data_IF_233819158975
#
_entry.id   IF_233819158975
#
_cell.length_a   1.000
_cell.length_b   1.000
_cell.length_c   1.000
_cell.angle_alpha   90.00
_cell.angle_beta   90.00
_cell.angle_gamma   90.00
#
_symmetry.space_group_name_H-M   'P 1'
#
loop_
_entity.id
_entity.type
_entity.pdbx_description
1 polymer ?
#
# COMPACT_ATOMS: atom_id res chain seq x y z
N UNK A 1 12.55 27.92 23.44
CA UNK A 1 12.45 26.97 22.96
C UNK A 1 11.78 27.32 21.54
N UNK A 2 13.28 27.16 20.30
CA UNK A 2 12.81 27.35 19.06
C UNK A 2 11.87 26.62 18.44
N UNK A 3 10.91 27.57 17.46
CA UNK A 3 9.74 26.67 16.87
C UNK A 3 10.26 24.97 16.16
N UNK A 4 9.75 23.96 16.12
CA UNK A 4 10.20 23.17 15.10
C UNK A 4 9.89 23.66 13.96
N UNK A 5 11.24 23.40 13.05
CA UNK A 5 11.61 23.95 11.70
C UNK A 5 10.47 22.83 11.19
N UNK A 6 9.72 23.39 10.08
CA UNK A 6 8.62 22.32 10.12
C UNK A 6 9.11 22.26 8.65
N UNK A 7 10.29 22.84 7.99
CA UNK A 7 10.61 22.53 6.70
C UNK A 7 12.15 21.97 6.39
N UNK A 8 12.11 21.39 7.25
CA UNK A 8 13.32 20.19 7.43
C UNK A 8 12.92 19.18 6.03
N UNK A 9 13.82 18.49 5.42
CA UNK A 9 13.71 17.54 4.44
C UNK A 9 14.95 16.77 3.85
N UNK A 10 14.67 15.91 3.60
CA UNK A 10 15.97 15.08 2.46
C UNK A 10 15.64 14.31 1.57
N UNK A 11 15.74 15.26 -0.06
CA UNK A 11 15.40 13.91 -1.00
C UNK A 11 16.97 13.54 -2.00
N UNK A 12 16.44 12.37 -2.30
CA UNK A 12 17.29 11.72 -3.02
C UNK A 12 16.76 12.23 -4.57
N UNK A 13 17.22 12.35 -5.38
CA UNK A 13 16.97 12.07 -7.11
C UNK A 13 17.94 11.07 -7.72
N UNK A 14 16.85 9.65 -7.94
CA UNK A 14 17.97 9.04 -8.89
C UNK A 14 18.18 9.33 -10.21
N UNK A 15 17.17 10.34 -10.78
CA UNK A 15 16.93 10.62 -11.73
C UNK A 15 18.10 11.63 -12.16
N UNK A 16 18.97 11.91 -11.34
CA UNK A 16 19.82 12.89 -11.33
C UNK A 16 21.38 11.86 -10.89
N UNK A 17 21.13 11.02 -10.80
CA UNK A 17 22.12 9.93 -10.66
C UNK A 17 22.52 9.57 -11.98
N UNK A 18 23.80 9.92 -12.00
CA UNK A 18 24.52 9.49 -13.33
C UNK A 18 25.58 7.96 -13.03
N UNK A 19 25.48 7.35 -13.92
CA UNK A 19 26.38 5.90 -14.11
C UNK A 19 28.19 5.74 -13.30
N UNK A 20 28.29 6.94 -13.51
CA UNK A 20 29.69 7.54 -13.31
C UNK A 20 29.91 8.38 -12.31
N UNK A 21 28.64 8.56 -10.92
CA UNK A 21 28.63 9.53 -10.06
C UNK A 21 29.49 8.49 -8.89
N UNK A 22 28.59 7.24 -9.01
CA UNK A 22 29.51 6.43 -7.71
C UNK A 22 30.95 6.38 -8.40
N UNK A 23 31.94 6.43 -9.22
CA UNK A 23 33.13 6.33 -8.89
C UNK A 23 33.43 7.51 -8.88
N UNK A 24 32.85 9.02 -9.30
CA UNK A 24 33.23 10.35 -8.41
C UNK A 24 32.97 10.57 -7.18
N UNK A 25 31.88 9.70 -5.99
CA UNK A 25 32.17 9.72 -4.87
C UNK A 25 33.12 9.15 -4.38
N UNK A 26 33.62 7.92 -4.92
CA UNK A 26 34.69 7.24 -3.90
C UNK A 26 35.89 8.24 -4.49
N UNK A 27 36.21 8.44 -5.67
CA UNK A 27 37.61 9.57 -5.86
C UNK A 27 37.61 11.07 -5.20
N UNK A 28 36.43 11.39 -5.15
CA UNK A 28 36.75 12.81 -4.67
C UNK A 28 36.03 12.87 -3.64
N UNK A 29 35.42 12.09 -2.58
CA UNK A 29 34.87 11.82 -1.44
C UNK A 29 34.53 12.99 -0.90
N UNK A 30 33.66 14.52 -1.46
CA UNK A 30 32.87 15.48 -1.42
C UNK A 30 31.95 15.42 -0.88
N UNK A 31 31.12 16.04 0.00
CA UNK A 31 29.91 16.14 0.71
C UNK A 31 29.01 15.72 -0.51
N UNK A 32 27.99 15.10 0.21
CA UNK A 32 26.38 14.72 -0.37
C UNK A 32 25.83 16.05 -0.97
N UNK A 33 25.47 17.42 -0.40
CA UNK A 33 25.13 18.56 -0.69
C UNK A 33 25.33 18.54 -1.64
N UNK A 34 26.96 18.51 -2.41
CA UNK A 34 27.54 19.47 -3.29
C UNK A 34 27.01 18.49 -4.72
N UNK A 35 26.04 17.33 -4.64
CA UNK A 35 25.61 16.57 -5.41
C UNK A 35 24.53 16.53 -6.08
N UNK A 36 24.12 17.38 -7.43
CA UNK A 36 22.59 17.20 -7.92
C UNK A 36 21.28 16.38 -7.60
N UNK A 37 21.96 15.35 -7.30
CA UNK A 37 20.91 14.13 -6.87
C UNK A 37 20.74 14.16 -5.68
N UNK A 38 21.25 15.12 -4.60
CA UNK A 38 20.91 15.62 -2.91
C UNK A 38 20.49 16.62 -3.04
N UNK A 39 18.94 16.69 -2.51
CA UNK A 39 18.75 17.81 -2.16
C UNK A 39 18.52 17.86 -0.73
N UNK A 40 18.52 18.90 0.80
CA UNK A 40 18.75 18.83 1.64
C UNK A 40 18.56 20.09 2.47
N UNK A 41 17.55 20.38 3.15
CA UNK A 41 17.53 21.62 4.03
C UNK A 41 18.29 21.75 4.97
N UNK A 42 18.71 20.73 5.59
CA UNK A 42 19.94 20.82 6.79
C UNK A 42 21.03 20.28 6.21
N UNK A 43 22.67 20.29 7.01
CA UNK A 43 23.79 19.78 6.70
C UNK A 43 23.63 18.86 6.76
N UNK A 44 24.98 18.19 5.82
CA UNK A 44 24.29 16.51 5.60
C UNK A 44 25.21 15.89 6.63
N UNK A 45 24.23 14.58 7.19
CA UNK A 45 25.05 14.04 8.51
C UNK A 45 26.75 12.95 8.24
N UNK A 46 26.80 12.49 9.01
CA UNK A 46 27.78 11.63 8.82
C UNK A 46 28.46 10.86 7.59
N UNK A 47 29.95 10.69 7.37
CA UNK A 47 30.03 9.90 5.63
C UNK A 47 29.90 8.81 6.27
N UNK A 48 29.49 7.86 6.67
CA UNK A 48 28.70 6.71 6.77
C UNK A 48 27.25 6.80 5.81
N UNK A 49 26.64 7.67 6.71
CA UNK A 49 25.50 8.14 5.36
C UNK A 49 25.57 7.96 3.53
N UNK A 50 26.82 8.99 4.04
CA UNK A 50 27.09 8.96 1.86
C UNK A 50 26.88 7.83 1.24
N UNK A 51 27.65 6.99 2.01
CA UNK A 51 27.46 5.71 1.38
C UNK A 51 26.21 5.17 0.90
N UNK A 52 26.30 4.77 2.32
CA UNK A 52 24.86 4.56 2.38
C UNK A 52 23.23 4.69 1.37
N UNK A 53 23.31 6.40 1.14
CA UNK A 53 22.61 6.85 0.27
C UNK A 53 23.21 6.95 -1.29
N UNK A 54 24.45 6.43 -1.58
CA UNK A 54 24.75 6.27 -3.01
C UNK A 54 24.24 4.76 -3.51
N UNK A 55 24.90 3.55 -2.28
CA UNK A 55 24.40 2.81 -2.91
C UNK A 55 22.99 2.30 -2.81
N UNK A 56 22.15 2.80 -2.41
CA UNK A 56 20.41 2.99 -2.28
C UNK A 56 20.35 3.58 -3.90
N UNK A 57 20.68 5.05 -4.19
CA UNK A 57 20.53 5.74 -5.54
C UNK A 57 20.85 4.56 -6.61
N UNK A 58 21.90 3.97 -6.61
CA UNK A 58 22.35 3.33 -7.10
C UNK A 58 21.46 1.70 -7.81
N UNK A 59 21.13 1.09 -6.40
CA UNK A 59 19.73 0.01 -6.34
C UNK A 59 18.61 0.76 -6.79
N UNK A 60 18.33 2.25 -6.58
CA UNK A 60 16.88 2.37 -7.16
C UNK A 60 16.72 2.45 -8.37
N UNK A 61 18.28 3.18 -9.58
CA UNK A 61 18.37 3.04 -10.79
C UNK A 61 18.31 1.73 -11.38
N UNK A 62 18.83 0.68 -11.02
CA UNK A 62 18.63 -0.95 -11.36
C UNK A 62 16.95 -0.84 -11.26
N UNK A 63 16.12 -0.79 -10.37
CA UNK A 63 15.06 -1.35 -9.88
C UNK A 63 13.91 -0.66 -11.06
N UNK A 64 14.51 0.70 -10.91
CA UNK A 64 13.26 1.50 -12.30
C UNK A 64 13.85 1.19 -14.09
N UNK A 65 15.02 0.26 -14.02
CA UNK A 65 15.56 -0.05 -14.77
C UNK A 65 14.81 -0.97 -15.22
N UNK A 66 14.88 -2.29 -14.50
CA UNK A 66 14.05 -3.52 -14.86
C UNK A 66 12.66 -3.69 -14.59
N UNK A 67 11.94 -2.00 -14.86
CA UNK A 67 10.37 -2.42 -14.17
C UNK A 67 9.63 -2.96 -14.94
N UNK A 68 10.02 -2.61 -16.47
CA UNK A 68 8.96 -2.86 -17.40
C UNK A 68 8.89 -4.43 -17.65
N UNK A 69 9.90 -5.32 -17.73
CA UNK A 69 10.28 -6.53 -17.96
C UNK A 69 10.40 -7.10 -16.58
N UNK A 70 10.55 -6.61 -15.31
CA UNK A 70 10.09 -7.43 -14.52
C UNK A 70 8.22 -7.42 -14.55
N UNK A 71 7.79 -6.44 -14.55
CA UNK A 71 6.14 -6.08 -14.48
C UNK A 71 5.49 -6.69 -16.08
N UNK A 72 6.21 -7.29 -16.96
CA UNK A 72 5.67 -7.77 -17.88
C UNK A 72 5.68 -9.52 -17.48
N UNK A 73 7.23 -9.92 -16.64
CA UNK A 73 6.82 -11.38 -15.93
C UNK A 73 6.14 -11.44 -15.39
N UNK A 74 5.74 -10.56 -14.55
CA UNK A 74 4.39 -11.14 -13.26
C UNK A 74 3.07 -11.55 -13.82
N UNK A 75 3.34 -10.19 -14.91
CA UNK A 75 1.84 -10.62 -15.51
C UNK A 75 1.73 -11.94 -16.84
N UNK A 76 2.87 -12.46 -16.87
CA UNK A 76 2.70 -13.64 -17.73
C UNK A 76 3.33 -15.11 -16.67
N UNK A 77 3.31 -14.60 -15.91
CA UNK A 77 3.74 -15.86 -14.46
C UNK A 77 1.64 -16.09 -14.19
N UNK A 78 1.78 -15.18 -13.56
CA UNK A 78 -0.09 -14.82 -13.22
C UNK A 78 -1.35 -15.11 -13.79
N UNK A 79 -0.98 -14.83 -15.04
CA UNK A 79 -1.83 -15.30 -16.63
C UNK A 79 -1.78 -16.98 -16.65
N UNK A 80 -0.19 -17.80 -16.47
CA UNK A 80 -0.39 -18.73 -17.27
C UNK A 80 -0.72 -19.61 -15.16
N UNK A 81 -0.56 -19.00 -14.31
CA UNK A 81 -1.32 -19.84 -13.07
C UNK A 81 -2.64 -19.99 -13.29
N UNK A 82 -3.05 -18.83 -13.23
CA UNK A 82 -4.91 -18.50 -13.63
C UNK A 82 -5.26 -19.57 -14.97
N UNK A 83 -4.47 -19.78 -15.94
CA UNK A 83 -5.38 -20.45 -17.05
C UNK A 83 -4.86 -21.71 -16.45
N UNK A 84 -3.83 -22.02 -16.06
CA UNK A 84 -4.07 -23.74 -15.02
C UNK A 84 -5.06 -24.13 -14.22
N UNK A 85 -4.92 -22.77 -13.18
CA UNK A 85 -6.12 -23.36 -12.10
C UNK A 85 -7.58 -23.23 -12.50
N UNK A 86 -7.82 -22.49 -13.45
CA UNK A 86 -8.95 -22.06 -14.09
C UNK A 86 -9.56 -23.26 -14.88
N UNK A 87 -8.87 -23.83 -15.58
CA UNK A 87 -9.13 -25.05 -16.46
C UNK A 87 -8.69 -26.99 -16.03
N UNK A 88 -8.37 -26.34 -14.57
CA UNK A 88 -8.49 -27.73 -14.37
C UNK A 88 -6.89 -28.88 -13.87
N UNK A 89 -6.11 -27.65 -14.13
CA UNK A 89 -4.89 -28.19 -14.35
C UNK A 89 -4.30 -28.73 -15.43
N UNK A 90 -3.24 -29.63 -15.49
CA UNK A 90 -3.00 -29.99 -17.15
C UNK A 90 -4.01 -31.14 -17.33
N UNK A 91 -4.70 -31.57 -16.53
CA UNK A 91 -5.61 -33.28 -17.13
C UNK A 91 -7.05 -32.20 -17.48
N UNK A 92 -7.10 -31.24 -17.03
CA UNK A 92 -8.03 -30.60 -17.41
C UNK A 92 -8.43 -30.05 -18.20
N UNK A 93 -7.26 -29.12 -18.40
CA UNK A 93 -6.65 -28.31 -19.65
C UNK A 93 -6.92 -29.37 -20.92
N UNK A 94 -6.36 -30.13 -21.08
CA UNK A 94 -6.37 -31.21 -22.16
C UNK A 94 -7.67 -31.81 -22.42
N UNK A 95 -8.84 -32.19 -21.83
CA UNK A 95 -10.09 -32.15 -21.19
C UNK A 95 -10.75 -31.24 -22.10
N UNK A 96 -10.76 -30.09 -21.29
CA UNK A 96 -11.28 -28.73 -22.26
C UNK A 96 -10.63 -28.69 -23.48
N UNK A 97 -9.68 -28.44 -23.69
CA UNK A 97 -9.19 -28.64 -25.21
C UNK A 97 -10.32 -29.58 -26.22
N UNK A 98 -10.27 -30.85 -25.83
CA UNK A 98 -10.98 -31.88 -26.64
C UNK A 98 -12.74 -31.12 -26.00
N UNK A 99 -12.83 -30.44 -25.39
CA UNK A 99 -15.03 -30.46 -25.03
C UNK A 99 -14.49 -28.85 -25.77
N UNK A 100 -13.58 -28.03 -26.16
CA UNK A 100 -13.96 -26.65 -26.66
C UNK A 100 -14.76 -25.71 -25.73
N UNK A 101 -14.09 -26.08 -24.42
CA UNK A 101 -14.56 -25.33 -23.19
C UNK A 101 -13.73 -24.72 -22.41
N UNK A 102 -12.43 -24.19 -22.88
CA UNK A 102 -11.05 -23.66 -22.30
C UNK A 102 -11.45 -22.09 -21.49
N UNK A 103 -11.29 -21.98 -20.46
CA UNK A 103 -11.76 -20.63 -19.90
C UNK A 103 -10.37 -19.87 -20.26
N UNK A 104 -10.14 -18.67 -20.37
CA UNK A 104 -9.22 -17.43 -20.63
C UNK A 104 -9.22 -16.96 -19.47
N UNK A 105 -8.33 -17.04 -18.57
CA UNK A 105 -8.15 -15.90 -17.57
C UNK A 105 -8.61 -14.17 -17.58
N UNK A 106 -9.67 -13.88 -17.22
CA UNK A 106 -10.15 -12.51 -16.93
C UNK A 106 -9.65 -11.76 -15.79
N UNK A 107 -8.51 -10.96 -15.72
CA UNK A 107 -7.44 -10.15 -14.76
C UNK A 107 -8.94 -9.84 -13.76
N UNK A 108 -9.63 -8.80 -14.79
CA UNK A 108 -10.69 -7.90 -13.82
C UNK A 108 -11.96 -9.02 -12.90
N UNK A 109 -11.96 -10.17 -13.06
CA UNK A 109 -12.77 -11.25 -12.55
C UNK A 109 -12.23 -11.66 -10.66
N UNK A 110 -13.48 -11.88 -10.35
CA UNK A 110 -13.48 -12.46 -8.77
C UNK A 110 -12.43 -13.91 -8.92
N UNK A 111 -12.28 -14.70 -10.05
CA UNK A 111 -11.50 -16.13 -10.43
C UNK A 111 -10.23 -15.85 -10.18
N UNK A 112 -9.57 -14.56 -11.05
CA UNK A 112 -8.06 -14.01 -11.22
C UNK A 112 -7.58 -13.53 -9.83
N UNK A 113 -6.41 -14.57 -9.32
CA UNK A 113 -5.61 -14.84 -8.67
C UNK A 113 -4.17 -13.86 -8.96
N UNK A 114 -3.63 -13.10 -8.19
CA UNK A 114 -2.32 -12.47 -7.92
C UNK A 114 -1.57 -13.93 -7.33
N UNK A 115 -0.28 -13.80 -8.19
CA UNK A 115 0.82 -14.84 -7.21
C UNK A 115 0.58 -15.00 -5.96
N UNK A 116 0.68 -14.04 -4.79
CA UNK A 116 -0.05 -14.14 -3.39
C UNK A 116 -1.04 -14.97 -3.18
N UNK A 117 -2.42 -14.82 -3.63
CA UNK A 117 -3.10 -15.40 -3.41
C UNK A 117 -2.89 -17.05 -4.35
N UNK A 118 -1.87 -17.26 -5.02
CA UNK A 118 -1.43 -18.49 -5.49
C UNK A 118 -0.06 -19.20 -3.99
N UNK A 119 0.31 -18.55 -3.58
CA UNK A 119 1.26 -18.85 -2.72
C UNK A 119 0.61 -19.55 -0.84
N UNK A 120 -0.73 -18.32 -0.95
CA UNK A 120 -1.96 -18.80 0.10
C UNK A 120 -3.06 -18.57 -0.41
N UNK A 121 -3.89 -19.77 -0.59
CA UNK A 121 -4.70 -19.42 -1.31
C UNK A 121 -6.00 -19.59 -0.32
N UNK A 122 -5.97 -19.72 1.29
CA UNK A 122 -7.13 -19.20 1.93
C UNK A 122 -7.81 -17.96 1.67
N UNK A 123 -8.72 -17.64 1.65
CA UNK A 123 -9.76 -16.51 1.38
C UNK A 123 -10.63 -16.68 2.87
N UNK A 124 -11.17 -17.66 3.46
CA UNK A 124 -12.25 -17.58 4.65
C UNK A 124 -11.19 -17.40 5.94
N UNK A 125 -11.93 -16.58 7.09
CA UNK A 125 -11.38 -16.27 8.39
C UNK A 125 -11.31 -16.99 9.34
N UNK A 126 -10.33 -17.36 10.14
CA UNK A 126 -10.44 -18.46 10.57
C UNK A 126 -11.67 -18.57 11.57
N UNK A 127 -11.96 -19.62 11.88
CA UNK A 127 -13.16 -19.58 12.40
C UNK A 127 -13.18 -20.18 13.87
N UNK A 128 -12.83 -19.53 14.95
CA UNK A 128 -12.26 -19.74 16.47
C UNK A 128 -13.32 -20.59 17.22
N UNK A 129 -15.04 -21.29 16.32
CA UNK A 129 -15.64 -21.99 17.00
C UNK A 129 -15.27 -23.13 16.88
N UNK A 130 -14.22 -23.37 15.85
CA UNK A 130 -13.76 -25.05 15.23
C UNK A 130 -12.23 -25.38 16.27
N UNK A 131 -11.68 -24.67 17.23
CA UNK A 131 -10.46 -24.55 17.64
C UNK A 131 -10.21 -24.82 19.07
N UNK A 132 -10.21 -25.73 19.22
CA UNK A 132 -10.28 -26.35 20.85
C UNK A 132 -9.17 -25.62 21.72
N UNK A 133 -8.37 -24.59 21.38
CA UNK A 133 -7.46 -23.59 21.63
C UNK A 133 -7.75 -22.35 22.07
N UNK A 134 -8.42 -22.21 23.01
CA UNK A 134 -8.56 -21.29 23.69
C UNK A 134 -7.66 -20.28 24.45
N UNK A 135 -6.97 -19.70 23.24
CA UNK A 135 -5.59 -18.47 24.30
C UNK A 135 -5.79 -17.56 23.92
N UNK A 136 -6.17 -16.46 23.40
CA UNK A 136 -6.78 -15.12 23.19
C UNK A 136 -8.27 -14.76 22.73
N UNK A 137 -9.38 -15.63 24.03
CA UNK A 137 -10.29 -15.07 23.89
C UNK A 137 -10.25 -13.20 24.18
N UNK A 138 -9.85 -12.15 23.43
CA UNK A 138 -9.79 -11.04 24.13
C UNK A 138 -11.12 -11.13 24.09
N UNK A 139 -11.47 -10.40 25.27
CA UNK A 139 -13.29 -10.13 25.80
C UNK A 139 -14.20 -8.99 24.79
N UNK A 140 -14.29 -8.93 23.77
CA UNK A 140 -14.49 -7.76 22.99
C UNK A 140 -15.98 -8.18 22.01
N UNK A 141 -17.05 -7.24 21.95
CA UNK A 141 -18.21 -7.94 21.58
C UNK A 141 -18.19 -8.28 20.21
N UNK A 142 -17.32 -8.20 19.67
CA UNK A 142 -16.76 -9.23 18.39
C UNK A 142 -17.42 -10.53 18.09
N UNK A 143 -18.40 -10.97 18.33
CA UNK A 143 -18.55 -12.58 18.54
C UNK A 143 -18.57 -12.82 16.94
N UNK A 144 -17.46 -13.78 16.48
CA UNK A 144 -16.76 -14.51 16.03
C UNK A 144 -15.21 -14.07 14.99
N UNK A 145 -14.89 -12.95 14.99
CA UNK A 145 -14.14 -12.61 13.66
C UNK A 145 -12.36 -12.28 14.90
N UNK A 146 -11.54 -12.84 14.96
CA UNK A 146 -10.14 -12.66 15.11
C UNK A 146 -9.70 -11.44 14.35
N UNK A 147 -9.19 -10.05 15.48
CA UNK A 147 -9.01 -8.96 14.64
C UNK A 147 -8.03 -9.20 14.05
N UNK A 148 -6.90 -10.04 13.97
CA UNK A 148 -5.78 -10.01 13.83
C UNK A 148 -5.69 -11.33 12.83
N UNK A 149 -6.22 -12.13 12.63
CA UNK A 149 -6.68 -12.86 11.55
C UNK A 149 -7.45 -12.12 10.10
N UNK A 150 -8.12 -11.14 10.89
CA UNK A 150 -9.33 -10.87 9.34
C UNK A 150 -7.76 -9.09 8.91
N UNK A 151 -6.80 -8.66 9.88
CA UNK A 151 -5.90 -7.55 9.61
C UNK A 151 -4.66 -8.32 8.81
N UNK A 152 -4.25 -9.92 8.86
CA UNK A 152 -3.73 -10.73 8.11
C UNK A 152 -4.48 -10.76 6.37
N UNK A 153 -5.84 -11.37 6.81
CA UNK A 153 -6.28 -11.64 5.97
C UNK A 153 -6.69 -10.11 4.72
N UNK A 154 -7.33 -8.96 5.37
CA UNK A 154 -6.98 -8.09 4.53
C UNK A 154 -5.89 -7.15 3.84
N UNK A 155 -4.59 -7.41 4.74
CA UNK A 155 -3.52 -6.91 3.87
C UNK A 155 -3.08 -7.69 2.81
N UNK A 156 -3.86 -8.94 2.99
CA UNK A 156 -3.35 -10.05 1.97
C UNK A 156 -3.96 -10.02 0.36
N UNK A 157 -5.59 -9.40 0.57
CA UNK A 157 -6.07 -10.07 0.02
C UNK A 157 -6.37 -8.29 -0.77
N UNK A 158 -5.70 -6.99 -0.62
CA UNK A 158 -5.72 -5.91 -0.79
C UNK A 158 -4.37 -5.73 -2.05
N UNK A 159 -3.52 -7.15 -2.39
CA UNK A 159 -3.36 -7.48 -3.49
C UNK A 159 -4.26 -7.90 -4.68
N UNK A 160 -5.01 -8.08 -4.54
CA UNK A 160 -5.74 -8.86 -5.54
C UNK A 160 -7.13 -7.62 -5.98
N UNK A 161 -7.56 -8.25 -7.24
CA UNK A 161 -8.41 -6.91 -8.34
C UNK A 161 -9.71 -6.89 -7.26
N UNK A 162 -10.83 -5.51 -7.52
CA UNK A 162 -11.45 -5.20 -6.97
C UNK A 162 -12.83 -6.32 -6.51
N UNK A 163 -12.58 -6.76 -7.96
CA UNK A 163 -13.78 -8.34 -7.73
C UNK A 163 -13.53 -9.48 -7.11
N UNK A 164 -12.35 -9.59 -6.72
CA UNK A 164 -11.97 -10.51 -5.58
C UNK A 164 -12.15 -10.24 -4.57
N UNK A 165 -11.64 -8.71 -4.35
CA UNK A 165 -11.57 -8.42 -2.98
C UNK A 165 -13.14 -8.25 -2.76
N UNK A 166 -14.14 -7.45 -3.60
CA UNK A 166 -15.50 -7.62 -3.18
C UNK A 166 -16.14 -9.18 -2.95
N UNK A 167 -15.59 -10.34 -3.73
CA UNK A 167 -16.21 -11.40 -3.11
C UNK A 167 -15.94 -12.01 -2.39
N UNK A 168 -14.41 -11.54 -1.85
CA UNK A 168 -14.05 -12.11 -0.43
C UNK A 168 -14.67 -11.90 0.64
N UNK A 169 -14.85 -9.95 0.65
CA UNK A 169 -15.53 -9.61 1.88
C UNK A 169 -16.97 -9.58 1.91
N UNK A 170 -17.72 -9.45 1.49
CA UNK A 170 -18.97 -9.84 0.98
C UNK A 170 -19.50 -10.98 1.26
N UNK A 171 -18.71 -12.21 0.81
CA UNK A 171 -19.15 -13.69 0.29
C UNK A 171 -18.72 -14.33 1.41
N UNK A 172 -17.10 -14.63 1.43
CA UNK A 172 -16.22 -15.30 2.48
C UNK A 172 -16.44 -14.67 4.21
N UNK A 173 -16.10 -13.44 3.99
CA UNK A 173 -16.36 -12.82 5.34
C UNK A 173 -17.50 -12.47 6.09
N UNK A 174 -18.46 -12.37 4.82
CA UNK A 174 -19.85 -12.07 5.38
C UNK A 174 -19.94 -10.26 5.96
N UNK A 175 -19.07 -9.44 5.03
CA UNK A 175 -18.51 -8.19 5.93
C UNK A 175 -19.34 -7.22 4.77
N UNK A 176 -19.03 -5.72 5.00
CA UNK A 176 -19.73 -4.53 3.90
C UNK A 176 -18.04 -4.42 3.48
N UNK A 177 -18.12 -4.20 2.50
CA UNK A 177 -17.86 -3.92 1.03
C UNK A 177 -18.02 -2.12 1.00
N UNK A 178 -17.10 -1.38 1.76
CA UNK A 178 -17.52 0.29 1.84
C UNK A 178 -16.77 0.57 0.37
N UNK A 179 -15.86 0.13 -0.15
CA UNK A 179 -14.79 1.58 -1.26
C UNK A 179 -14.05 0.82 -1.69
N UNK A 180 -13.53 0.39 -3.02
CA UNK A 180 -12.19 -0.10 -3.43
C UNK A 180 -11.42 1.42 -3.80
N UNK A 181 -10.14 1.90 -3.51
CA UNK A 181 -9.91 2.65 -3.97
C UNK A 181 -8.77 2.68 -5.19
N UNK A 182 -8.34 3.33 -6.24
CA UNK A 182 -7.26 3.21 -7.01
C UNK A 182 -6.72 4.46 -7.26
N UNK A 183 -6.09 5.25 -6.46
CA UNK A 183 -5.75 6.43 -6.14
C UNK A 183 -4.68 6.80 -7.28
N UNK A 184 -4.50 8.08 -7.59
CA UNK A 184 -3.56 8.93 -8.23
C UNK A 184 -2.27 9.29 -7.63
N UNK A 185 -1.38 9.41 -7.81
CA UNK A 185 -0.22 9.49 -6.69
C UNK A 185 0.92 10.53 -8.40
N UNK A 186 1.22 12.04 -7.82
CA UNK A 186 1.34 13.04 -8.34
C UNK A 186 2.78 12.78 -8.88
N UNK A 187 3.85 12.06 -8.76
CA UNK A 187 5.26 11.62 -8.52
C UNK A 187 5.48 11.06 -9.73
N UNK A 188 4.12 10.10 -9.85
CA UNK A 188 4.28 8.74 -10.67
C UNK A 188 3.23 9.49 -11.87
N UNK A 189 2.78 10.10 -11.52
CA UNK A 189 1.59 10.48 -13.31
C UNK A 189 0.49 9.04 -13.42
N UNK A 190 1.08 8.41 -11.97
CA UNK A 190 -0.28 6.97 -12.27
C UNK A 190 -0.99 6.46 -10.84
N UNK A 191 -2.00 5.78 -11.24
CA UNK A 191 -2.87 5.23 -9.90
C UNK A 191 -2.12 4.11 -9.62
N UNK A 192 -1.12 4.41 -8.49
CA UNK A 192 -0.17 3.75 -7.66
C UNK A 192 -0.50 3.19 -6.16
N UNK A 193 -1.34 4.11 -5.82
CA UNK A 193 -1.81 3.15 -4.33
C UNK A 193 -2.98 3.29 -4.33
N UNK A 194 -3.36 1.73 -4.14
CA UNK A 194 -4.31 0.97 -3.94
C UNK A 194 -5.10 0.67 -2.45
N UNK A 195 -6.42 0.50 -2.04
CA UNK A 195 -6.79 0.18 -0.68
C UNK A 195 -8.02 -0.13 -0.96
N UNK A 196 -8.71 -1.12 0.18
CA UNK A 196 -10.12 -1.06 0.19
C UNK A 196 -10.60 -0.63 1.60
N UNK A 197 -11.79 -0.43 1.58
CA UNK A 197 -12.22 -0.18 3.21
C UNK A 197 -13.87 -1.06 3.43
N UNK A 198 -13.46 -2.17 4.56
CA UNK A 198 -14.41 -2.89 4.99
C UNK A 198 -15.25 -2.55 6.39
N UNK A 199 -16.35 -3.52 6.65
CA UNK A 199 -16.82 -2.64 7.92
C UNK A 199 -17.74 -3.99 8.28
N UNK A 200 -18.23 -4.33 9.46
CA UNK A 200 -19.05 -5.47 9.94
C UNK A 200 -20.39 -5.22 9.68
N UNK A 201 -20.40 -4.14 9.25
CA UNK A 201 -22.32 -3.53 9.17
C UNK A 201 -22.04 -2.63 8.12
N UNK A 202 -23.30 -1.97 6.87
CA UNK A 202 -23.23 -1.15 6.45
C UNK A 202 -23.78 -0.07 7.05
N UNK A 203 -24.45 0.11 7.95
CA UNK A 203 -24.76 0.65 8.93
C UNK A 203 -24.63 0.78 10.52
N UNK A 204 -24.20 1.78 11.19
CA UNK A 204 -23.49 1.54 12.55
C UNK A 204 -22.69 0.67 12.83
N UNK A 205 -21.29 0.64 12.37
CA UNK A 205 -20.49 -0.38 11.68
C UNK A 205 -19.79 -0.23 13.22
N UNK A 206 -19.54 -1.20 13.94
CA UNK A 206 -18.96 -1.27 15.35
C UNK A 206 -17.11 -1.30 14.35
N UNK A 207 -17.00 -1.94 13.68
CA UNK A 207 -15.49 -2.30 13.04
C UNK A 207 -15.42 -1.91 11.63
N UNK A 208 -14.48 -1.17 11.39
CA UNK A 208 -14.04 -0.56 10.06
C UNK A 208 -12.33 -1.17 9.70
N UNK A 209 -11.95 -1.57 8.76
CA UNK A 209 -10.51 -2.42 7.86
C UNK A 209 -10.31 -1.33 7.38
N UNK A 210 -9.41 -0.44 7.22
CA UNK A 210 -8.69 0.05 5.96
C UNK A 210 -6.92 -0.74 5.64
N UNK A 211 -7.07 -1.07 4.80
CA UNK A 211 -6.22 -2.19 3.99
C UNK A 211 -5.51 -1.43 2.69
N UNK A 212 -4.44 -1.21 2.82
CA UNK A 212 -3.48 -0.57 1.46
C UNK A 212 -2.84 -1.76 1.02
N UNK A 213 -2.87 -1.98 -0.35
CA UNK A 213 -1.46 -2.84 -1.28
C UNK A 213 -0.82 -2.35 -0.93
N UNK A 214 0.32 -3.32 -0.62
CA UNK A 214 1.88 -3.26 -0.42
C UNK A 214 2.48 -3.67 -1.58
N UNK A 215 3.66 -3.49 -1.38
CA UNK A 215 4.91 -3.72 -2.35
C UNK A 215 4.60 -5.07 -3.55
N UNK A 216 4.18 -4.84 -4.81
CA UNK A 216 3.72 -6.31 -5.67
C UNK A 216 5.03 -6.73 -5.83
N UNK A 217 5.39 -7.73 -5.70
CA UNK A 217 6.38 -8.88 -5.89
C UNK A 217 7.14 -8.69 -7.50
N UNK A 218 6.36 -8.08 -8.50
CA UNK A 218 6.66 -8.08 -9.77
C UNK A 218 6.98 -6.48 -10.29
N UNK A 219 6.82 -5.88 -9.54
CA UNK A 219 6.51 -4.77 -9.68
C UNK A 219 7.75 -3.80 -9.05
N UNK A 220 9.20 -3.74 -9.58
CA UNK A 220 10.19 -3.12 -8.86
C UNK A 220 10.12 -1.32 -9.09
N UNK A 221 9.13 -0.73 -9.40
CA UNK A 221 8.95 1.00 -8.84
C UNK A 221 8.17 0.79 -7.39
N UNK A 222 7.75 -0.05 -7.20
CA UNK A 222 7.01 -0.20 -5.59
C UNK A 222 8.41 -0.57 -4.78
N UNK A 223 9.31 -0.89 -4.84
CA UNK A 223 10.45 -1.41 -4.54
C UNK A 223 11.41 -0.20 -4.85
N UNK A 224 11.53 0.51 -5.49
CA UNK A 224 12.32 1.43 -5.67
C UNK A 224 12.11 2.62 -4.84
N UNK A 225 10.77 2.79 -4.72
CA UNK A 225 10.02 3.39 -3.53
C UNK A 225 10.51 3.30 -1.77
N UNK A 226 10.05 1.60 -1.69
CA UNK A 226 11.28 1.19 -0.38
C UNK A 226 11.97 1.70 0.24
N UNK A 227 12.97 1.36 -1.11
CA UNK A 227 14.52 1.57 -0.47
C UNK A 227 15.11 2.87 -0.94
N UNK A 228 14.11 4.19 -1.01
CA UNK A 228 14.75 4.90 -0.92
C UNK A 228 14.48 6.19 -0.15
N UNK A 229 15.58 6.95 0.32
CA UNK A 229 16.14 7.91 1.57
C UNK A 229 15.38 8.56 1.87
N UNK A 230 14.54 9.27 1.17
CA UNK A 230 14.12 10.83 1.22
C UNK A 230 13.27 10.74 2.09
N UNK A 231 12.99 11.85 2.93
CA UNK A 231 12.12 12.38 4.34
C UNK A 231 11.59 13.30 4.04
N UNK A 232 10.96 13.81 4.97
CA UNK A 232 10.02 15.27 5.18
C UNK A 232 10.13 14.95 6.32
N UNK A 233 9.72 16.01 6.99
CA UNK A 233 9.85 16.40 8.76
C UNK A 233 8.64 17.15 8.64
N UNK A 234 7.87 16.26 9.42
CA UNK A 234 6.00 16.85 10.06
C UNK A 234 6.00 17.55 11.20
N UNK A 235 7.27 18.24 11.58
CA UNK A 235 7.31 19.26 12.68
C UNK A 235 7.45 18.39 13.83
N UNK A 236 6.40 18.29 15.10
CA UNK A 236 6.46 17.57 16.03
C UNK A 236 5.94 15.91 16.25
N UNK A 237 5.80 15.29 14.99
CA UNK A 237 5.59 14.30 14.70
C UNK A 237 6.66 13.13 14.04
N UNK A 238 8.18 14.06 13.77
CA UNK A 238 8.89 13.69 13.58
C UNK A 238 9.35 13.70 11.65
N UNK A 239 10.29 12.76 11.62
CA UNK A 239 10.55 12.72 10.07
C UNK A 239 9.85 11.17 9.44
N UNK A 240 9.33 11.08 8.48
CA UNK A 240 8.53 10.71 7.11
C UNK A 240 9.09 10.39 6.25
N UNK A 241 9.36 9.02 5.99
CA UNK A 241 9.42 8.61 4.97
C UNK A 241 8.27 9.05 3.58
N UNK A 242 9.06 9.79 2.37
CA UNK A 242 8.78 10.46 1.28
C UNK A 242 7.91 9.50 0.52
N UNK A 243 8.40 8.39 0.00
CA UNK A 243 8.01 7.29 -0.51
C UNK A 243 6.34 7.06 0.03
N UNK A 244 6.12 6.78 1.43
CA UNK A 244 4.77 6.66 1.94
C UNK A 244 3.66 8.25 1.42
N UNK A 245 4.03 9.36 1.81
CA UNK A 245 3.85 10.21 1.51
C UNK A 245 3.12 10.50 0.02
N UNK A 246 4.11 10.33 -0.33
CA UNK A 246 3.58 10.02 -1.88
C UNK A 246 2.78 9.79 -2.32
N UNK A 247 2.61 8.00 -1.43
CA UNK A 247 1.69 7.10 -1.94
C UNK A 247 0.10 8.05 -1.63
N UNK A 248 0.10 8.20 -0.35
CA UNK A 248 -1.12 9.34 0.56
C UNK A 248 -1.62 10.30 -0.71
N UNK A 249 -0.66 10.94 -1.52
CA UNK A 249 -1.16 12.56 -2.14
C UNK A 249 -0.54 13.22 -1.56
N UNK A 250 0.57 13.06 -1.24
CA UNK A 250 1.54 14.20 -0.96
C UNK A 250 1.65 15.53 -2.57
N UNK A 251 1.56 16.52 -2.46
CA UNK A 251 1.96 17.00 -3.21
C UNK A 251 2.89 18.06 -3.49
N UNK A 252 3.56 18.65 -2.68
CA UNK A 252 4.74 18.99 -2.36
C UNK A 252 5.77 18.59 -1.38
N UNK A 253 6.76 18.29 -1.72
CA UNK A 253 8.19 17.28 -0.88
C UNK A 253 8.90 18.62 -0.31
N UNK A 254 8.67 19.88 -0.46
CA UNK A 254 10.03 20.31 0.86
C UNK A 254 8.56 21.25 1.44
N UNK A 255 7.68 21.40 2.12
CA UNK A 255 6.61 21.84 3.04
C UNK A 255 5.37 20.86 2.81
N UNK A 256 5.93 20.29 4.33
CA UNK A 256 4.47 19.17 4.40
C UNK A 256 3.19 19.42 4.77
N UNK A 257 2.92 21.17 5.23
CA UNK A 257 1.67 22.00 5.07
C UNK A 257 1.43 22.50 4.13
N UNK A 258 2.18 22.43 2.44
CA UNK A 258 1.81 22.67 1.51
C UNK A 258 1.38 21.36 0.78
N UNK A 259 1.97 20.30 1.29
CA UNK A 259 1.74 19.33 0.55
C UNK A 259 0.94 18.46 1.06
N UNK A 260 0.05 18.67 1.93
CA UNK A 260 -1.36 18.32 2.82
C UNK A 260 -2.49 19.73 2.45
N UNK A 261 -2.57 20.29 1.68
CA UNK A 261 -3.86 21.46 2.32
C UNK A 261 -5.23 20.80 2.45
N UNK A 262 -5.94 21.49 3.47
CA UNK A 262 -7.03 21.11 3.68
C UNK A 262 -7.93 20.46 2.51
N UNK A 263 -8.01 21.37 1.52
CA UNK A 263 -8.66 20.95 0.26
C UNK A 263 -7.84 19.99 -0.68
N UNK A 264 -8.42 19.12 -1.60
CA UNK A 264 -7.35 18.56 -2.69
C UNK A 264 -7.53 19.48 -3.95
N UNK A 265 -5.54 19.33 -4.11
CA UNK A 265 -5.53 20.21 -4.97
C UNK A 265 -5.95 19.89 -6.18
N UNK A 266 -6.31 18.70 -6.72
CA UNK A 266 -7.13 17.90 -7.79
C UNK A 266 -8.21 17.36 -7.63
N UNK A 267 -9.14 18.11 -6.65
CA UNK A 267 -10.74 18.08 -6.90
C UNK A 267 -11.21 18.36 -7.87
N UNK A 268 -10.70 18.84 -8.95
CA UNK A 268 -11.74 19.29 -10.45
C UNK A 268 -11.86 17.90 -10.95
N UNK A 269 -10.53 17.46 -11.00
CA UNK A 269 -9.92 16.18 -12.39
C UNK A 269 -10.36 14.99 -11.36
N UNK A 270 -11.76 13.82 -11.34
CA UNK A 270 -12.51 12.72 -10.62
C UNK A 270 -10.80 11.88 -10.93
N UNK A 271 -10.10 11.79 -12.37
CA UNK A 271 -9.33 10.44 -12.42
C UNK A 271 -8.13 10.47 -12.16
N UNK A 272 -7.81 12.08 -10.97
CA UNK A 272 -6.97 12.27 -10.22
C UNK A 272 -7.42 12.12 -8.65
N UNK A 273 -7.87 11.42 -8.47
CA UNK A 273 -8.08 11.33 -6.96
C UNK A 273 -6.89 11.09 -6.04
N UNK A 274 -6.55 11.56 -5.01
CA UNK A 274 -5.42 11.42 -3.91
C UNK A 274 -6.17 10.31 -2.84
N UNK A 275 -5.09 9.92 -2.44
CA UNK A 275 -5.56 8.72 -1.38
C UNK A 275 -5.97 9.21 -0.24
N UNK A 276 -4.97 10.20 0.73
CA UNK A 276 -5.52 10.71 1.75
C UNK A 276 -7.37 11.47 1.54
N UNK A 277 -7.39 12.22 0.45
CA UNK A 277 -8.76 12.98 0.27
C UNK A 277 -9.56 11.90 0.07
N UNK A 278 -9.53 10.91 -0.92
CA UNK A 278 -10.08 9.81 -1.61
C UNK A 278 -10.56 9.30 0.19
N UNK A 279 -10.10 8.75 0.99
CA UNK A 279 -10.45 8.05 2.46
C UNK A 279 -10.91 9.06 3.27
N UNK A 280 -10.47 9.74 3.46
CA UNK A 280 -11.12 11.11 4.29
C UNK A 280 -12.48 11.28 4.02
N UNK A 281 -13.06 11.88 3.01
CA UNK A 281 -14.03 12.08 2.28
C UNK A 281 -15.10 10.87 2.36
N UNK A 282 -14.51 9.79 1.93
CA UNK A 282 -15.49 8.67 2.26
C UNK A 282 -16.04 8.51 3.41
N UNK A 283 -14.87 8.39 4.58
CA UNK A 283 -14.99 8.52 5.95
C UNK A 283 -16.29 9.62 6.03
N UNK A 284 -15.86 10.93 6.19
CA UNK A 284 -16.95 12.28 6.18
C UNK A 284 -18.37 11.84 5.68
N UNK A 285 -18.48 11.24 4.67
CA UNK A 285 -19.80 10.86 4.37
C UNK A 285 -20.59 10.00 5.01
N UNK A 286 -19.76 8.94 5.62
CA UNK A 286 -20.24 8.09 6.69
C UNK A 286 -20.46 8.89 7.63
N UNK A 287 -19.67 9.99 8.26
CA UNK A 287 -19.81 10.08 9.43
C UNK A 287 -21.54 11.46 9.50
N UNK A 288 -21.51 12.18 8.38
CA UNK A 288 -22.84 12.30 8.58
C UNK A 288 -24.13 11.39 8.67
N UNK A 289 -23.72 10.30 9.07
CA UNK A 289 -24.03 8.77 9.94
C UNK A 289 -23.81 8.59 11.30
N UNK A 290 -23.09 8.94 12.04
CA UNK A 290 -22.58 9.38 13.38
C UNK A 290 -21.36 8.46 13.81
N UNK A 291 -20.25 8.83 13.45
CA UNK A 291 -19.22 8.39 14.82
C UNK A 291 -17.44 8.30 14.33
N UNK A 292 -16.99 9.23 15.45
CA UNK A 292 -15.31 9.39 15.03
C UNK A 292 -14.76 8.22 14.92
N UNK A 293 -13.50 7.95 13.80
CA UNK A 293 -12.79 6.74 13.97
C UNK A 293 -11.41 7.32 14.05
N UNK A 294 -10.75 6.42 15.72
CA UNK A 294 -8.99 7.08 15.78
C UNK A 294 -8.12 5.97 14.90
N UNK A 295 -7.13 6.32 14.44
CA UNK A 295 -6.06 5.69 13.56
C UNK A 295 -5.04 5.28 14.71
N UNK A 296 -4.84 3.83 14.88
CA UNK A 296 -3.53 3.88 15.49
C UNK A 296 -2.82 2.56 14.20
N UNK A 297 -1.38 3.32 13.79
CA UNK A 297 -0.77 2.72 13.25
C UNK A 297 0.28 1.91 13.29
N UNK A 298 0.65 0.54 13.49
CA UNK A 298 2.34 -0.14 13.25
C UNK A 298 2.91 -0.20 12.02
N UNK A 299 3.26 0.45 11.40
CA UNK A 299 4.03 0.44 10.61
C UNK A 299 4.19 -0.14 9.08
N UNK A 300 4.59 0.07 7.85
CA UNK A 300 4.47 -0.34 6.44
C UNK A 300 3.30 -1.13 5.71
N UNK A 301 3.01 -1.12 4.60
CA UNK A 301 1.49 -0.85 4.40
C UNK A 301 0.81 -2.61 4.68
N UNK A 302 0.03 -2.34 5.57
CA UNK A 302 -0.63 -3.26 6.27
C UNK A 302 -1.31 -3.02 6.89
N UNK A 303 -3.04 -3.45 7.13
CA UNK A 303 -4.52 -3.53 7.51
C UNK A 303 -3.99 -2.57 8.81
N UNK A 304 -4.81 -1.40 8.92
CA UNK A 304 -5.10 -0.95 10.38
C UNK A 304 -5.99 -1.43 11.24
N UNK A 305 -6.48 -2.45 12.07
CA UNK A 305 -7.83 -2.37 12.94
C UNK A 305 -7.67 -1.31 13.97
N UNK A 306 -8.82 -1.19 14.37
CA UNK A 306 -8.88 0.39 15.04
C UNK A 306 -10.42 -0.31 15.89
N UNK A 307 -10.02 -1.01 17.50
CA UNK A 307 -11.54 -1.22 18.17
C UNK A 307 -11.67 0.15 19.08
N UNK A 308 -12.80 0.64 19.03
CA UNK A 308 -13.64 1.35 20.00
C UNK A 308 -13.87 0.98 21.44
N UNK A 309 -13.78 1.93 21.88
CA UNK A 309 -13.70 1.72 23.48
C UNK A 309 -15.60 1.76 23.79
N UNK A 310 -16.00 1.13 24.56
CA UNK A 310 -17.09 0.79 24.73
C UNK A 310 -17.38 2.32 25.53
N UNK A 311 -18.22 3.11 25.53
CA UNK A 311 -19.01 4.06 25.96
C UNK A 311 -20.00 3.39 27.25
N UNK A 312 -19.60 2.75 28.00
CA UNK A 312 -21.03 2.43 29.24
C UNK A 312 -20.42 3.30 30.47
N UNK A 313 -21.32 4.49 30.30
CA UNK A 313 -22.34 4.91 31.33
C UNK A 313 -22.93 3.99 32.29
N UNK A 314 -22.07 3.85 33.14
CA UNK A 314 -23.02 3.83 34.42
C UNK A 314 -21.85 3.60 35.41
#
# INVERSE_FOLDING_TARGET
MESPKTNEFFISRPENFGSFDLCKFFFSRKCLSTYQFVETSTQPGAPQFSLIVILTLFLEKILLFIYKPLKLLGNVIEFVLNFYALNGGVFGLLWRVLTVSVVIPDKNSASYRSVLAFIDSRVDLFNTASSSNKVYKINNTFNAVEPFDLTAMASKIAYENPAFVQNAVEKHWKMHLVKFFSCWNEFYKANTTQAFICSDKAKDAQLIVLAFRGTEPFNSQDWATDVNLSWISTGKMGKVHMGFMKALGLTDERDFAKGFPAESPLKDDPSKALAYYSIRDTREGSDNRAQPWRSSCNAVPGAATVPQPNNHTE
#
